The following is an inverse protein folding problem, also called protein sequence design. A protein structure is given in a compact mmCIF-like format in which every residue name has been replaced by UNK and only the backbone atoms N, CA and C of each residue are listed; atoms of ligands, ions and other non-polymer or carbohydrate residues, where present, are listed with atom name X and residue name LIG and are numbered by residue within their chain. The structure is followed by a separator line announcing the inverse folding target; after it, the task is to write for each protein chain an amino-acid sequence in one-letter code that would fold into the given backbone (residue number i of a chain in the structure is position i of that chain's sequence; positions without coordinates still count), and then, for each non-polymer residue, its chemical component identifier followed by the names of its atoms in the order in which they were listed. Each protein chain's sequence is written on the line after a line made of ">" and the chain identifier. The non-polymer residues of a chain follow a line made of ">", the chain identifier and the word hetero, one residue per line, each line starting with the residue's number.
data_IF_109075020789
#
_entry.id   IF_109075020789
#
_cell.length_a   1.000
_cell.length_b   1.000
_cell.length_c   1.000
_cell.angle_alpha   90.00
_cell.angle_beta   90.00
_cell.angle_gamma   90.00
#
_symmetry.space_group_name_H-M   'P 1'
#
loop_
_entity.id
_entity.type
_entity.pdbx_description
1 polymer ?
#
# COMPACT_ATOMS: atom_id res chain seq x y z
N UNK A 1 -15.13 -12.57 8.10
CA UNK A 1 -14.19 -11.45 7.12
C UNK A 1 -13.49 -12.63 6.34
N UNK A 2 -13.42 -12.34 5.51
CA UNK A 2 -12.67 -13.03 4.49
C UNK A 2 -11.47 -12.24 3.66
N UNK A 3 -10.35 -13.08 3.33
CA UNK A 3 -9.03 -12.43 3.00
C UNK A 3 -8.85 -13.28 2.06
N UNK A 4 -8.31 -12.26 1.01
CA UNK A 4 -7.07 -13.22 -0.05
C UNK A 4 -5.65 -13.00 0.29
N UNK A 5 -4.62 -13.94 0.42
CA UNK A 5 -3.01 -13.64 0.55
C UNK A 5 -2.51 -13.57 -0.73
N UNK A 6 -1.66 -12.71 -1.24
CA UNK A 6 -1.11 -12.58 -2.84
C UNK A 6 0.29 -12.93 -2.32
N UNK A 7 1.17 -13.48 -2.79
CA UNK A 7 2.91 -13.24 -2.89
C UNK A 7 2.81 -12.28 -4.55
N UNK A 8 3.85 -11.13 -4.11
CA UNK A 8 4.30 -10.17 -4.65
C UNK A 8 5.55 -10.11 -5.03
N UNK A 9 6.31 -10.44 -6.47
CA UNK A 9 7.83 -10.48 -6.83
C UNK A 9 8.24 -9.14 -7.52
N UNK A 10 8.38 -8.10 -6.34
CA UNK A 10 9.30 -7.01 -7.27
C UNK A 10 10.39 -7.48 -8.28
N UNK A 11 10.62 -7.05 -9.14
CA UNK A 11 11.25 -6.87 -10.39
C UNK A 11 12.23 -5.99 -10.11
N UNK A 12 12.36 -4.77 -10.22
CA UNK A 12 13.06 -3.75 -9.80
C UNK A 12 12.63 -2.55 -8.44
N UNK A 13 13.99 -2.42 -8.20
CA UNK A 13 13.82 -1.20 -7.01
C UNK A 13 12.74 -0.28 -6.70
N UNK A 14 12.04 -0.44 -5.90
CA UNK A 14 10.63 0.52 -5.58
C UNK A 14 10.83 1.52 -4.52
N UNK A 15 9.77 2.40 -5.08
CA UNK A 15 10.23 3.92 -3.84
C UNK A 15 8.88 3.98 -3.72
N UNK A 16 8.32 4.41 -2.75
CA UNK A 16 6.62 4.86 -1.97
C UNK A 16 6.98 5.60 -1.51
N UNK A 17 7.16 7.14 -1.71
CA UNK A 17 7.13 8.49 -1.13
C UNK A 17 6.64 8.70 0.38
N UNK A 18 7.28 8.85 1.36
CA UNK A 18 6.38 9.11 2.64
C UNK A 18 6.06 10.27 2.65
N UNK A 19 6.76 11.42 2.10
CA UNK A 19 6.13 13.09 2.05
C UNK A 19 6.32 12.80 0.05
N UNK A 20 4.93 13.60 -0.01
CA UNK A 20 4.74 13.36 -1.27
C UNK A 20 5.38 14.54 -2.16
N UNK A 21 5.38 15.51 -1.69
CA UNK A 21 6.23 16.89 -2.12
C UNK A 21 7.76 16.88 -1.86
N UNK A 22 7.91 16.23 -1.37
CA UNK A 22 9.75 16.17 -1.12
C UNK A 22 10.55 15.88 -2.17
N UNK A 23 11.27 16.74 -2.48
CA UNK A 23 12.24 16.19 -4.05
C UNK A 23 13.58 16.52 -3.68
N UNK A 24 14.07 16.86 -1.92
CA UNK A 24 15.34 16.70 -2.09
C UNK A 24 15.81 15.23 -1.20
N UNK A 25 14.68 15.30 -0.75
CA UNK A 25 15.18 13.96 0.33
C UNK A 25 13.23 12.81 0.13
N UNK A 26 14.10 11.85 -0.82
CA UNK A 26 12.67 11.23 -1.14
C UNK A 26 13.55 9.75 -0.62
N UNK A 27 12.20 9.83 1.05
CA UNK A 27 12.34 8.38 1.58
C UNK A 27 11.01 7.67 1.41
N UNK A 28 11.37 6.42 1.68
CA UNK A 28 10.47 5.24 1.10
C UNK A 28 9.97 4.54 2.10
N UNK A 29 8.56 4.27 2.03
CA UNK A 29 8.22 2.78 3.38
C UNK A 29 8.99 1.53 3.34
N UNK A 30 9.24 0.85 3.95
CA UNK A 30 9.78 -0.51 3.92
C UNK A 30 8.51 -1.40 3.44
N UNK A 31 7.62 -1.33 3.10
CA UNK A 31 6.54 -1.91 2.47
C UNK A 31 5.52 -1.09 1.99
N UNK A 32 4.58 -1.99 1.07
CA UNK A 32 4.05 -1.35 -0.13
C UNK A 32 2.88 -0.65 0.99
N UNK A 33 2.66 0.68 1.26
CA UNK A 33 1.31 1.21 1.67
C UNK A 33 -0.30 0.71 1.23
N UNK A 34 -1.25 0.66 2.04
CA UNK A 34 -2.50 0.15 1.82
C UNK A 34 -3.08 0.76 0.17
N UNK A 35 -3.35 2.27 0.51
CA UNK A 35 -3.66 2.69 -1.10
C UNK A 35 -2.21 2.27 -2.02
N UNK A 36 -1.83 2.49 -2.30
CA UNK A 36 -0.39 1.89 -3.43
C UNK A 36 -0.95 0.63 -3.73
N UNK A 37 -0.83 -0.45 -2.55
CA UNK A 37 -1.58 -1.32 -3.47
C UNK A 37 -2.84 -1.61 -3.89
N UNK A 38 -3.88 -0.63 -3.39
CA UNK A 38 -5.13 -0.80 -3.76
C UNK A 38 -4.98 -0.48 -4.98
N UNK A 39 -4.66 0.84 -5.43
CA UNK A 39 -4.05 1.11 -6.51
C UNK A 39 -3.12 0.51 -7.82
N UNK A 40 -2.33 -0.18 -7.21
CA UNK A 40 -1.77 -1.69 -8.23
C UNK A 40 -2.96 -2.19 -8.75
N UNK A 41 -3.30 -3.48 -7.37
CA UNK A 41 -4.51 -4.49 -7.90
C UNK A 41 -5.56 -3.73 -8.79
N UNK A 42 -6.11 -2.65 -8.55
CA UNK A 42 -7.06 -2.22 -9.70
C UNK A 42 -6.70 -1.92 -10.98
N UNK A 43 -5.53 -1.83 -10.92
CA UNK A 43 -4.59 -1.29 -12.74
C UNK A 43 -4.76 -2.94 -13.31
N UNK A 44 -4.44 -3.65 -12.11
CA UNK A 44 -4.34 -5.18 -12.74
C UNK A 44 -5.46 -6.24 -13.27
N UNK A 45 -6.56 -6.05 -12.27
CA UNK A 45 -8.24 -5.85 -12.90
C UNK A 45 -8.42 -5.40 -13.65
N UNK A 46 -8.13 -4.24 -13.68
CA UNK A 46 -8.55 -3.46 -15.55
C UNK A 46 -8.13 -4.34 -16.20
N UNK A 47 -6.80 -4.98 -16.59
CA UNK A 47 -5.48 -5.42 -17.70
C UNK A 47 -6.67 -6.92 -17.61
N UNK A 48 -6.75 -7.39 -16.62
CA UNK A 48 -7.18 -9.03 -16.63
C UNK A 48 -8.66 -8.79 -17.44
N UNK A 49 -9.36 -7.81 -17.11
CA UNK A 49 -10.53 -7.52 -18.20
C UNK A 49 -10.62 -6.87 -19.43
N UNK A 50 -9.21 -6.89 -19.87
CA UNK A 50 -8.88 -6.45 -20.84
C UNK A 50 -9.24 -5.26 -21.72
N UNK A 51 -9.28 -4.54 -20.48
CA UNK A 51 -9.61 -2.92 -20.35
C UNK A 51 -8.39 -1.67 -20.79
N UNK A 52 -8.25 -0.73 -21.62
CA UNK A 52 -6.98 -0.22 -21.28
C UNK A 52 -6.69 0.50 -20.17
N UNK A 53 -5.34 0.62 -19.42
CA UNK A 53 -5.22 1.92 -18.31
C UNK A 53 -5.03 2.84 -18.54
N UNK A 54 -5.72 4.02 -17.81
CA UNK A 54 -5.77 4.92 -18.30
C UNK A 54 -5.05 5.92 -18.20
N UNK A 55 -4.12 6.55 -18.74
CA UNK A 55 -3.04 7.94 -18.67
C UNK A 55 -3.59 8.31 -17.22
N UNK A 56 -2.89 8.34 -16.51
CA UNK A 56 -2.76 9.36 -15.43
C UNK A 56 -2.23 11.41 -15.37
N UNK A 57 -2.02 11.30 -16.65
CA UNK A 57 -1.65 12.33 -17.29
C UNK A 57 -2.70 13.44 -17.32
N UNK A 58 -4.25 12.84 -17.69
CA UNK A 58 -5.45 13.41 -18.54
C UNK A 58 -5.69 14.98 -17.83
N UNK A 59 -5.82 14.94 -16.58
CA UNK A 59 -6.54 16.09 -15.95
C UNK A 59 -5.40 16.66 -14.79
N UNK A 60 -4.32 17.93 -14.68
CA UNK A 60 -3.75 18.09 -13.91
C UNK A 60 -4.07 18.35 -12.56
N UNK A 61 -5.92 19.25 -12.51
CA UNK A 61 -6.19 20.03 -11.58
C UNK A 61 -7.25 18.97 -10.88
N UNK A 62 -7.53 17.83 -11.07
CA UNK A 62 -7.94 17.11 -10.66
C UNK A 62 -7.69 15.81 -11.17
N UNK A 63 -6.50 14.80 -11.05
CA UNK A 63 -6.03 13.51 -11.77
C UNK A 63 -7.33 12.72 -11.05
N UNK A 64 -7.83 11.87 -12.16
CA UNK A 64 -8.72 10.68 -12.23
C UNK A 64 -7.86 9.52 -11.01
N UNK A 65 -8.37 9.32 -9.98
CA UNK A 65 -8.38 8.13 -9.03
C UNK A 65 -8.78 6.66 -9.36
N UNK A 66 -7.75 6.08 -9.08
CA UNK A 66 -8.14 4.79 -9.67
C UNK A 66 -7.59 3.82 -8.49
N UNK A 67 -8.68 3.09 -7.83
CA UNK A 67 -8.62 2.38 -6.58
C UNK A 67 -9.67 1.24 -6.70
N UNK A 68 -9.12 0.18 -5.80
CA UNK A 68 -10.25 -0.88 -5.38
C UNK A 68 -11.72 -0.46 -4.77
N UNK A 69 -13.04 -0.62 -4.97
CA UNK A 69 -13.85 -0.56 -4.12
C UNK A 69 -13.74 -0.94 -2.53
N UNK A 70 -14.67 0.27 -2.16
CA UNK A 70 -14.47 0.38 -0.60
C UNK A 70 -14.87 -0.82 0.21
N UNK A 71 -15.31 -1.92 -0.77
CA UNK A 71 -15.74 -3.33 0.09
C UNK A 71 -14.16 -4.11 0.25
N UNK A 72 -12.98 -3.75 -0.70
CA UNK A 72 -12.27 -4.43 -0.84
C UNK A 72 -10.52 -4.00 -0.34
N UNK A 73 -10.87 -4.20 1.16
CA UNK A 73 -9.61 -3.82 1.62
C UNK A 73 -8.34 -4.03 1.38
N UNK A 74 -7.63 -3.39 0.44
CA UNK A 74 -6.24 -3.28 0.79
C UNK A 74 -5.42 -3.21 1.64
N UNK A 75 -4.96 -4.17 2.67
CA UNK A 75 -4.09 -3.77 3.89
C UNK A 75 -2.66 -3.46 3.79
N UNK A 76 -2.12 -3.51 2.68
CA UNK A 76 -0.45 -3.45 2.35
C UNK A 76 0.01 -4.61 1.85
N UNK A 77 1.60 -4.21 1.46
CA UNK A 77 2.25 -5.29 1.37
C UNK A 77 3.61 -5.55 1.57
N UNK A 78 3.70 -6.41 2.21
CA UNK A 78 5.09 -6.76 3.42
C UNK A 78 5.94 -7.41 2.87
N UNK A 79 7.52 -7.23 2.89
CA UNK A 79 8.88 -8.03 2.80
C UNK A 79 8.30 -9.79 3.66
N UNK A 80 8.75 -10.81 3.23
CA UNK A 80 8.58 -11.73 3.98
C UNK A 80 9.83 -12.07 4.71
N UNK A 81 9.49 -12.25 5.88
CA UNK A 81 10.81 -12.63 6.78
C UNK A 81 11.56 -13.44 6.97
N UNK A 82 11.59 -14.76 6.25
CA UNK A 82 12.50 -15.19 5.41
C UNK A 82 13.28 -15.12 4.36
N UNK A 83 13.07 -13.96 3.48
CA UNK A 83 13.58 -13.60 2.29
C UNK A 83 14.26 -12.12 2.71
N UNK A 84 15.29 -11.68 1.23
CA UNK A 84 16.03 -10.51 2.18
C UNK A 84 14.96 -9.43 1.81
N UNK A 85 15.29 -8.41 2.55
CA UNK A 85 14.88 -7.03 2.00
C UNK A 85 15.54 -5.81 2.80
N UNK A 86 15.38 -4.38 1.99
CA UNK A 86 16.14 -3.03 2.72
C UNK A 86 15.94 -2.32 2.13
N UNK A 87 15.97 -1.08 3.17
CA UNK A 87 15.81 0.40 2.92
C UNK A 87 17.28 0.80 2.07
N UNK A 88 17.37 0.97 0.33
CA UNK A 88 18.92 1.20 0.28
C UNK A 88 18.77 3.00 -0.11
N UNK A 89 19.32 3.16 0.39
CA UNK A 89 19.73 5.30 0.29
C UNK A 89 20.40 5.39 -0.25
N UNK A 90 20.40 6.14 -1.74
CA UNK A 90 20.96 6.61 -3.11
C UNK A 90 21.59 8.28 -2.79
N UNK A 91 22.56 8.54 -3.05
CA UNK A 91 23.14 10.02 -3.22
C UNK A 91 23.05 10.51 -4.78
N UNK A 92 22.63 10.94 -4.65
CA UNK A 92 22.49 11.98 -6.35
C UNK A 92 22.61 13.54 -6.26
N UNK A 93 23.55 14.08 -7.26
CA UNK A 93 23.93 15.63 -7.38
C UNK A 93 22.79 15.92 -8.60
N UNK A 94 21.94 16.92 -7.49
CA UNK A 94 21.24 17.32 -8.44
C UNK A 94 20.66 18.75 -8.55
N UNK A 95 20.33 19.41 -9.93
CA UNK A 95 20.28 21.13 -9.58
C UNK A 95 19.69 21.59 -8.61
N UNK A 96 19.64 22.92 -7.78
CA UNK A 96 18.76 23.77 -6.11
C UNK A 96 17.66 23.94 -6.65
N UNK A 97 17.23 24.20 -8.24
CA UNK A 97 15.82 24.99 -8.87
C UNK A 97 15.70 23.26 -9.79
N UNK A 98 15.32 22.51 -8.88
CA UNK A 98 14.41 21.00 -9.39
C UNK A 98 12.97 21.89 -9.62
N UNK A 99 12.65 21.94 -10.21
CA UNK A 99 11.11 21.60 -10.73
C UNK A 99 10.62 20.44 -11.34
N UNK A 100 9.73 19.79 -11.07
CA UNK A 100 8.91 18.34 -11.60
C UNK A 100 8.55 18.53 -13.16
N UNK A 101 9.24 19.26 -13.69
CA UNK A 101 8.70 19.19 -15.37
C UNK A 101 9.77 19.68 -15.88
N UNK A 102 10.97 20.12 -15.33
CA UNK A 102 12.17 19.89 -15.88
C UNK A 102 13.49 18.94 -15.89
N UNK A 103 13.14 17.71 -16.79
CA UNK A 103 13.65 16.41 -17.17
C UNK A 103 14.57 16.95 -17.50
N UNK A 104 15.94 16.60 -16.89
CA UNK A 104 17.19 17.05 -17.40
C UNK A 104 17.60 18.31 -17.81
N UNK A 105 18.64 19.27 -17.18
CA UNK A 105 19.75 19.92 -17.66
C UNK A 105 20.50 19.20 -18.06
N UNK A 106 21.46 19.63 -18.73
CA UNK A 106 23.17 19.27 -19.57
C UNK A 106 24.00 20.54 -18.46
N UNK A 107 25.03 19.97 -17.95
CA UNK A 107 25.63 21.23 -17.00
C UNK A 107 26.86 21.22 -18.75
N UNK A 108 26.89 23.30 -18.43
CA UNK A 108 27.26 23.97 -18.92
C UNK A 108 28.70 25.07 -18.05
N UNK A 109 29.72 25.16 -18.44
CA UNK A 109 30.98 25.71 -17.17
C UNK A 109 30.19 27.01 -17.07
N UNK A 110 30.19 27.73 -18.09
CA UNK A 110 29.39 29.43 -18.20
C UNK A 110 28.46 29.85 -17.26
N UNK A 111 27.39 28.55 -17.06
CA UNK A 111 26.19 28.82 -16.02
C UNK A 111 26.17 27.93 -15.24
N UNK A 112 27.42 28.47 -13.81
CA UNK A 112 27.41 27.64 -12.44
C UNK A 112 26.29 27.35 -12.34
N UNK A 113 25.54 25.98 -12.53
CA UNK A 113 24.61 25.25 -12.00
C UNK A 113 24.40 25.12 -10.48
N UNK A 114 23.61 25.38 -9.71
CA UNK A 114 23.63 25.43 -8.31
C UNK A 114 23.06 24.29 -8.01
N UNK A 115 24.50 22.99 -7.35
CA UNK A 115 23.99 21.88 -7.54
C UNK A 115 23.90 21.87 -6.02
N UNK A 116 23.24 20.76 -5.48
CA UNK A 116 22.63 20.42 -4.12
C UNK A 116 22.41 18.77 -4.32
N UNK A 117 22.97 18.09 -3.19
CA UNK A 117 23.25 16.79 -2.91
C UNK A 117 21.51 16.31 -2.27
N UNK A 118 20.99 15.42 -3.27
CA UNK A 118 19.83 14.73 -3.29
C UNK A 118 19.91 13.44 -2.67
N UNK A 119 19.14 13.16 -2.30
CA UNK A 119 18.60 11.59 -1.36
C UNK A 119 17.81 10.60 -1.96
N UNK A 120 17.64 9.65 -2.35
CA UNK A 120 16.73 8.90 -2.82
C UNK A 120 16.54 7.17 -2.14
N UNK A 121 15.70 6.87 -1.57
CA UNK A 121 15.78 5.81 -1.17
C UNK A 121 14.71 4.68 -1.87
N UNK A 122 15.14 3.68 -1.95
CA UNK A 122 14.80 2.13 -2.44
C UNK A 122 14.04 1.38 -1.36
N UNK A 123 13.01 0.70 -1.88
CA UNK A 123 13.03 -0.12 -0.95
C UNK A 123 13.53 -1.70 -2.28
N UNK A 124 13.74 -2.39 -2.04
CA UNK A 124 14.81 -3.30 -2.62
C UNK A 124 14.52 -4.75 -1.65
N UNK A 125 13.40 -5.76 -1.91
CA UNK A 125 12.79 -6.94 -1.49
C UNK A 125 12.73 -8.11 -2.38
N UNK A 126 13.40 -9.45 -2.03
CA UNK A 126 13.15 -10.51 -2.64
C UNK A 126 11.03 -11.03 -3.10
N UNK A 127 10.78 -10.80 -2.25
CA UNK A 127 9.17 -11.08 -2.20
C UNK A 127 8.29 -10.13 -1.05
N UNK A 128 6.92 -9.74 -1.21
CA UNK A 128 6.21 -9.53 -0.30
C UNK A 128 4.90 -10.28 -0.65
N UNK A 129 4.12 -10.54 0.94
CA UNK A 129 2.88 -10.69 1.25
C UNK A 129 2.25 -9.92 1.29
N UNK A 130 1.02 -9.56 0.41
CA UNK A 130 -0.13 -8.71 0.49
C UNK A 130 -1.45 -9.86 1.01
N UNK A 131 -2.34 -8.74 1.61
CA UNK A 131 -3.80 -8.97 1.81
C UNK A 131 -4.49 -8.17 1.38
N UNK A 132 -5.66 -8.69 1.38
CA UNK A 132 -6.54 -7.68 0.47
C UNK A 132 -8.37 -8.56 1.19
N UNK A 133 -8.89 -8.01 2.14
CA UNK A 133 -10.45 -8.31 3.13
C UNK A 133 -11.29 -7.76 2.34
N UNK A 134 -12.38 -8.33 2.59
CA UNK A 134 -13.78 -8.48 2.42
C UNK A 134 -14.43 -9.23 3.48
N UNK A 135 -15.77 -8.25 3.25
CA UNK A 135 -17.41 -9.29 3.98
C UNK A 135 -17.47 -10.37 3.26
N UNK A 136 -17.08 -10.43 1.63
CA UNK A 136 -18.11 -11.59 1.03
C UNK A 136 -16.43 -12.02 -0.11
N UNK A 137 -16.72 -13.39 0.79
CA UNK A 137 -16.08 -14.55 -0.03
C UNK A 137 -16.02 -14.25 -1.40
N UNK A 138 -17.25 -14.31 -2.33
CA UNK A 138 -17.39 -14.18 -3.83
C UNK A 138 -16.79 -13.61 -4.43
N UNK A 139 -17.20 -12.26 -3.70
CA UNK A 139 -16.47 -11.02 -4.00
C UNK A 139 -14.59 -10.62 -4.51
N UNK A 140 -14.45 -11.95 -3.65
CA UNK A 140 -12.72 -12.01 -3.52
C UNK A 140 -12.26 -13.07 -4.84
N UNK A 141 -12.94 -13.82 -5.25
CA UNK A 141 -12.80 -15.09 -5.76
C UNK A 141 -12.32 -14.29 -7.46
N UNK A 142 -12.67 -13.00 -8.10
CA UNK A 142 -12.24 -12.47 -9.08
C UNK A 142 -10.81 -12.07 -9.14
N UNK A 143 -10.13 -11.75 -7.99
CA UNK A 143 -8.86 -11.74 -7.29
C UNK A 143 -7.98 -12.62 -7.78
N UNK A 144 -8.02 -14.14 -7.81
CA UNK A 144 -7.53 -15.09 -8.28
C UNK A 144 -7.10 -15.14 -9.71
N UNK A 145 -7.50 -14.78 -10.68
CA UNK A 145 -7.20 -14.64 -11.84
C UNK A 145 -6.37 -14.01 -12.14
N UNK A 146 -5.72 -12.93 -10.95
CA UNK A 146 -4.50 -12.05 -11.04
C UNK A 146 -2.99 -12.93 -11.04
N UNK A 147 -3.17 -14.10 -10.80
CA UNK A 147 -1.53 -14.72 -11.16
C UNK A 147 -1.03 -14.39 -12.50
N UNK A 148 0.21 -14.43 -12.25
CA UNK A 148 1.02 -14.16 -13.14
C UNK A 148 0.94 -12.62 -14.09
N UNK A 149 0.13 -11.53 -13.56
CA UNK A 149 -0.12 -10.08 -13.86
C UNK A 149 0.61 -9.85 -13.02
N UNK A 150 1.39 -8.39 -14.08
CA UNK A 150 2.46 -7.46 -13.00
C UNK A 150 2.08 -6.24 -13.83
N UNK A 151 2.19 -4.42 -13.41
CA UNK A 151 2.80 -3.35 -13.31
C UNK A 151 3.59 -2.51 -12.65
N UNK A 152 3.99 -1.65 -13.38
CA UNK A 152 4.01 -0.51 -12.66
C UNK A 152 3.64 -0.72 -10.71
N UNK A 153 4.54 -0.44 -10.23
CA UNK A 153 4.21 -0.34 -8.64
C UNK A 153 4.95 0.29 -7.51
N UNK A 154 4.60 1.68 -7.23
CA UNK A 154 4.98 2.88 -7.15
C UNK A 154 5.52 4.00 -8.04
N UNK A 155 6.88 4.82 -8.03
CA UNK A 155 7.16 6.07 -8.97
C UNK A 155 8.06 5.32 -10.01
N UNK A 156 9.27 3.95 -9.78
CA UNK A 156 10.37 3.79 -10.69
C UNK A 156 9.98 1.80 -10.46
N UNK A 157 9.09 1.28 -9.58
CA UNK A 157 9.20 -0.14 -9.11
C UNK A 157 8.08 -0.57 -10.49
N UNK A 158 8.29 -2.03 -10.49
CA UNK A 158 7.96 -3.45 -11.02
C UNK A 158 7.44 -4.34 -10.63
N UNK A 159 6.25 -4.74 -10.40
CA UNK A 159 6.45 -6.17 -9.77
C UNK A 159 4.98 -6.93 -10.06
N UNK A 160 5.35 -8.17 -10.19
CA UNK A 160 4.24 -9.31 -10.71
C UNK A 160 3.40 -10.18 -9.54
N UNK A 161 2.60 -10.55 -9.52
CA UNK A 161 1.47 -11.45 -8.71
C UNK A 161 2.32 -13.11 -8.86
N UNK A 162 2.48 -13.63 -8.27
CA UNK A 162 3.01 -14.94 -8.19
C UNK A 162 2.25 -15.78 -7.76
N UNK A 163 1.50 -15.67 -6.74
CA UNK A 163 0.88 -16.51 -6.43
C UNK A 163 -0.72 -15.78 -5.69
N UNK A 164 -1.62 -16.33 -5.76
CA UNK A 164 -2.59 -15.67 -5.00
C UNK A 164 -3.37 -17.44 -4.39
N UNK A 165 -3.92 -16.97 -3.00
CA UNK A 165 -4.47 -18.02 -2.54
C UNK A 165 -6.07 -18.79 -3.19
N UNK A 166 -5.90 -19.72 -3.52
CA UNK A 166 -6.56 -20.89 -3.99
C UNK A 166 -8.00 -20.68 -3.52
N UNK A 167 -8.41 -20.22 -2.57
CA UNK A 167 -9.79 -19.98 -1.95
C UNK A 167 -9.45 -19.20 -0.85
N UNK A 168 -10.88 -17.83 -1.02
CA UNK A 168 -11.03 -16.61 -0.04
C UNK A 168 -10.98 -17.35 1.57
N UNK A 169 -9.69 -17.21 2.40
CA UNK A 169 -9.61 -17.45 3.75
C UNK A 169 -10.61 -16.71 4.32
N UNK A 170 -10.91 -17.81 5.01
CA UNK A 170 -11.85 -17.15 6.31
C UNK A 170 -11.05 -16.66 7.52
N UNK A 171 -11.75 -15.54 8.25
CA UNK A 171 -10.87 -14.95 9.58
C UNK A 171 -11.74 -14.66 10.56
N UNK A 172 -11.94 -15.70 11.67
CA UNK A 172 -12.48 -15.33 12.90
C UNK A 172 -12.06 -13.19 13.21
N UNK A 173 -12.46 -13.27 14.41
CA UNK A 173 -12.28 -12.38 15.60
C UNK A 173 -12.07 -13.14 16.41
N UNK A 174 -10.86 -12.92 16.81
CA UNK A 174 -10.33 -13.34 18.40
C UNK A 174 -9.30 -12.41 19.08
N UNK A 175 -9.39 -11.94 20.14
CA UNK A 175 -8.38 -11.14 21.20
C UNK A 175 -7.50 -12.17 21.62
N UNK A 176 -6.06 -11.72 21.13
CA UNK A 176 -5.17 -12.74 21.32
C UNK A 176 -3.76 -12.11 21.57
N UNK A 177 -2.92 -12.16 22.11
CA UNK A 177 -1.30 -11.91 22.03
C UNK A 177 -0.76 -12.34 20.73
N UNK A 178 -0.45 -11.57 19.74
CA UNK A 178 0.27 -11.91 18.24
C UNK A 178 1.47 -10.99 17.65
N UNK A 179 2.11 -11.28 16.98
CA UNK A 179 2.39 -10.47 15.84
C UNK A 179 1.69 -9.88 14.96
N UNK A 180 1.75 -8.96 14.54
CA UNK A 180 0.58 -8.35 13.21
C UNK A 180 1.34 -8.97 11.74
N UNK A 181 0.35 -9.27 10.89
CA UNK A 181 0.63 -9.82 9.85
C UNK A 181 0.60 -8.39 9.21
N UNK A 182 0.08 -7.07 9.40
CA UNK A 182 0.01 -5.66 8.74
C UNK A 182 0.55 -4.82 9.64
N UNK A 183 0.45 -3.36 9.26
CA UNK A 183 0.16 -2.56 9.37
C UNK A 183 -1.08 -2.55 10.93
N UNK A 184 -0.54 -2.13 12.05
CA UNK A 184 -1.18 -1.73 13.47
C UNK A 184 -1.52 0.12 13.81
N UNK A 185 -2.62 -0.15 13.29
CA UNK A 185 -2.71 1.46 13.64
C UNK A 185 -2.44 2.19 15.09
N UNK A 186 -1.71 3.25 15.67
CA UNK A 186 -1.01 3.28 16.58
C UNK A 186 -1.80 3.61 17.79
N UNK A 187 -3.09 4.46 17.37
CA UNK A 187 -4.17 4.83 18.37
C UNK A 187 -4.92 3.19 19.27
N UNK A 188 -5.04 2.25 18.78
CA UNK A 188 -4.97 1.20 19.10
C UNK A 188 -4.13 0.70 20.58
N UNK A 189 -2.92 0.54 20.46
CA UNK A 189 -1.64 0.79 20.85
C UNK A 189 -2.28 1.46 22.38
N UNK A 190 -2.65 2.49 21.98
CA UNK A 190 -2.92 3.46 22.91
C UNK A 190 -3.69 3.71 23.96
N UNK A 191 -4.85 3.04 23.48
CA UNK A 191 -6.53 2.75 23.77
C UNK A 191 -6.12 1.64 25.17
N UNK A 192 -5.44 0.43 24.52
CA UNK A 192 -5.28 -0.44 25.48
C UNK A 192 -3.42 -0.58 26.55
N UNK A 193 -2.98 0.75 26.31
CA UNK A 193 -2.03 1.30 26.88
C UNK A 193 -1.01 -0.08 27.20
N UNK A 194 -1.04 -0.30 25.88
CA UNK A 194 0.43 -1.27 25.80
C UNK A 194 1.13 -0.70 25.20
N UNK A 195 2.39 -0.53 26.00
CA UNK A 195 3.95 -0.26 25.77
C UNK A 195 4.61 -1.58 25.03
N UNK A 196 4.48 -1.84 23.75
CA UNK A 196 5.33 -2.62 22.99
C UNK A 196 6.05 -1.59 21.88
N UNK A 197 7.20 -1.94 22.30
CA UNK A 197 8.69 -1.44 21.84
C UNK A 197 9.03 -2.63 20.28
N UNK A 198 10.31 -2.17 19.12
CA UNK A 198 10.54 -2.70 18.09
C UNK A 198 9.24 -2.68 17.21
N UNK A 199 8.51 -1.60 16.48
CA UNK A 199 7.95 -0.97 15.76
C UNK A 199 8.92 0.26 15.02
N UNK A 200 8.35 0.68 13.94
CA UNK A 200 8.87 2.24 13.41
C UNK A 200 7.18 2.80 12.87
N UNK A 201 7.46 4.02 13.20
CA UNK A 201 6.23 4.51 12.98
C UNK A 201 5.93 5.63 11.54
N UNK A 202 4.99 5.16 11.18
CA UNK A 202 4.71 5.77 9.87
C UNK A 202 3.92 6.78 10.17
N UNK A 203 3.36 8.01 9.23
CA UNK A 203 2.41 8.68 9.00
C UNK A 203 2.05 7.91 7.23
N UNK A 204 0.60 7.35 7.36
CA UNK A 204 0.17 7.19 6.28
C UNK A 204 -1.04 7.51 6.24
N UNK A 205 -1.92 7.19 4.85
CA UNK A 205 -2.75 7.98 4.31
C UNK A 205 -4.03 6.58 3.84
N UNK A 206 -4.81 6.86 4.53
CA UNK A 206 -6.64 6.23 3.83
C UNK A 206 -6.92 6.99 3.22
N UNK A 207 -8.14 6.57 1.97
CA UNK A 207 -9.04 7.21 1.11
C UNK A 207 -10.31 7.70 2.73
N UNK A 208 -10.51 8.71 1.79
CA UNK A 208 -11.49 9.09 2.30
C UNK A 208 -12.73 9.29 0.85
N UNK A 209 -13.55 8.38 1.23
CA UNK A 209 -14.65 7.82 0.60
C UNK A 209 -15.66 8.96 0.23
N UNK A 210 -16.87 9.07 -1.00
CA UNK A 210 -17.52 9.74 -0.76
C UNK A 210 -19.08 8.80 0.20
N UNK A 211 -19.40 9.82 0.47
CA UNK A 211 -20.92 9.02 0.96
C UNK A 211 -21.59 8.17 0.02
N UNK A 212 -21.73 8.51 -1.51
CA UNK A 212 -22.75 7.86 -2.53
C UNK A 212 -22.17 6.60 -2.98
N UNK A 213 -20.69 6.45 -2.37
CA UNK A 213 -19.95 4.92 -2.89
C UNK A 213 -20.68 3.53 -2.40
N UNK A 214 -22.12 3.80 -2.33
CA UNK A 214 -22.68 2.36 -2.14
C UNK A 214 -23.08 2.04 -3.70
N UNK A 215 -22.27 0.92 -3.67
CA UNK A 215 -21.98 0.05 -4.94
C UNK A 215 -23.26 -0.99 -4.36
N UNK A 216 -24.08 -1.46 -5.76
CA UNK A 216 -25.13 -2.07 -5.48
C UNK A 216 -24.99 -3.30 -6.04
N UNK A 217 -23.65 -3.89 -6.56
CA UNK A 217 -23.30 -5.06 -6.77
C UNK A 217 -21.67 -5.09 -6.73
N UNK A 218 -21.15 -6.29 -6.82
CA UNK A 218 -20.02 -6.68 -6.16
C UNK A 218 -18.83 -6.30 -7.52
N UNK A 219 -19.53 -6.33 -8.87
CA UNK A 219 -18.92 -5.83 -9.95
C UNK A 219 -18.78 -4.68 -10.33
N UNK A 220 -19.51 -3.72 -9.70
CA UNK A 220 -19.25 -2.28 -9.71
C UNK A 220 -17.97 -1.54 -9.44
N UNK A 221 -17.40 -0.82 -10.18
CA UNK A 221 -15.77 -0.23 -9.72
C UNK A 221 -14.98 -1.12 -9.58
N UNK A 222 -15.38 -2.48 -9.88
CA UNK A 222 -13.91 -3.61 -10.13
C UNK A 222 -13.71 -3.93 -11.18
N UNK A 223 -14.78 -4.22 -11.98
CA UNK A 223 -14.38 -4.70 -13.34
C UNK A 223 -14.95 -3.63 -14.33
N UNK A 224 -14.70 -2.48 -13.93
CA UNK A 224 -15.12 -1.38 -15.13
C UNK A 224 -13.46 -0.70 -15.35
N UNK A 225 -14.16 0.30 -16.32
CA UNK A 225 -13.03 1.80 -16.55
C UNK A 225 -13.30 3.03 -15.77
N UNK A 226 -14.15 2.92 -14.60
CA UNK A 226 -14.76 4.56 -14.11
C UNK A 226 -13.65 5.22 -12.82
N UNK A 227 -13.19 5.56 -12.58
CA UNK A 227 -12.93 6.48 -11.52
C UNK A 227 -13.69 6.09 -10.11
N UNK A 228 -12.48 5.57 -9.22
CA UNK A 228 -13.22 5.70 -8.14
C UNK A 228 -13.22 6.86 -7.09
N UNK A 229 -14.87 7.34 -6.87
CA UNK A 229 -14.92 8.65 -6.04
C UNK A 229 -14.33 8.44 -4.55
N UNK A 230 -13.37 9.48 -4.52
CA UNK A 230 -12.60 9.62 -3.35
C UNK A 230 -12.74 11.09 -3.36
N UNK A 231 -12.72 11.96 -2.30
CA UNK A 231 -12.71 13.04 -1.68
C UNK A 231 -11.55 13.63 -1.39
N UNK A 232 -10.67 12.42 -1.19
CA UNK A 232 -9.13 13.08 -0.92
C UNK A 232 -8.36 12.18 0.40
N UNK A 233 -7.44 12.33 1.30
CA UNK A 233 -7.15 11.32 2.02
C UNK A 233 -7.08 11.57 3.43
N UNK A 234 -7.35 10.73 4.01
CA UNK A 234 -7.20 11.14 5.70
C UNK A 234 -5.87 10.56 6.38
N UNK A 235 -4.84 11.20 6.87
CA UNK A 235 -3.75 10.64 7.41
C UNK A 235 -3.98 9.98 8.76
N UNK A 236 -3.20 9.20 8.74
CA UNK A 236 -3.37 8.32 10.38
C UNK A 236 -1.98 7.74 10.65
N UNK A 237 -1.69 7.63 11.50
CA UNK A 237 0.04 6.57 12.40
C UNK A 237 -0.32 5.23 12.05
N UNK A 238 0.29 4.55 12.12
CA UNK A 238 0.87 3.37 12.42
C UNK A 238 1.99 3.19 12.36
N UNK A 239 2.06 1.70 13.23
CA UNK A 239 3.27 0.70 13.70
C UNK A 239 3.33 -0.29 12.59
N UNK A 240 4.91 -0.34 12.39
CA UNK A 240 5.16 -1.36 11.44
C UNK A 240 5.97 -1.99 12.18
N UNK A 241 6.37 -3.33 12.15
CA UNK A 241 7.03 -4.41 13.37
C UNK A 241 7.80 -5.34 12.14
N UNK A 242 8.95 -5.03 11.64
CA UNK A 242 9.45 -6.05 10.49
C UNK A 242 10.05 -7.12 11.24
N UNK A 243 10.09 -7.44 12.30
CA UNK A 243 10.59 -8.78 13.14
C UNK A 243 9.48 -8.84 14.00
N UNK A 244 9.61 -10.13 14.59
CA UNK A 244 8.58 -11.32 15.93
C UNK A 244 9.32 -9.82 17.06
N UNK A 245 8.39 -9.95 17.52
CA UNK A 245 8.42 -9.00 18.98
C UNK A 245 8.03 -9.54 20.03
N UNK A 246 8.75 -9.54 21.32
CA UNK A 246 8.25 -10.02 22.81
C UNK A 246 8.04 -9.50 23.99
N UNK A 247 7.07 -8.63 24.37
CA UNK A 247 5.73 -9.44 24.21
C UNK A 247 5.48 -8.61 23.14
N UNK A 248 4.12 -9.47 22.48
CA UNK A 248 3.29 -9.25 21.48
C UNK A 248 1.97 -8.57 21.65
N UNK A 249 1.52 -7.35 21.05
CA UNK A 249 0.68 -6.95 21.44
C UNK A 249 -0.87 -7.93 21.48
N UNK A 250 -1.35 -7.55 22.83
CA UNK A 250 -2.77 -8.15 22.93
C UNK A 250 -4.19 -7.32 22.29
N UNK A 251 -4.09 -7.89 21.01
CA UNK A 251 -5.43 -6.69 20.52
C UNK A 251 -6.72 -7.89 19.58
N UNK A 252 -7.88 -7.03 19.17
CA UNK A 252 -8.46 -8.02 18.10
C UNK A 252 -8.32 -8.07 17.45
N UNK A 253 -7.54 -9.33 16.84
CA UNK A 253 -7.31 -10.11 15.25
C UNK A 253 -8.41 -10.36 14.52
N UNK A 254 -8.42 -10.53 13.78
CA UNK A 254 -8.81 -11.19 12.18
C UNK A 254 -7.92 -12.47 11.67
N UNK A 255 -8.21 -13.55 12.64
CA UNK A 255 -7.04 -14.72 12.51
C UNK A 255 -8.05 -15.91 12.03
N UNK A 256 -6.82 -16.54 11.24
CA UNK A 256 -6.94 -17.99 11.23
C UNK A 256 -5.68 -19.28 11.67
N UNK A 257 -5.28 -18.29 12.85
CA UNK A 257 -3.91 -18.90 13.64
C UNK A 257 -3.01 -18.86 12.94
N UNK A 258 -2.91 -18.61 11.93
CA UNK A 258 -1.72 -18.22 11.16
C UNK A 258 -1.34 -16.40 10.46
N UNK A 259 -2.24 -15.97 9.98
CA UNK A 259 -2.95 -14.68 9.75
C UNK A 259 -3.05 -13.68 11.15
N UNK A 260 -2.79 -12.39 11.42
CA UNK A 260 -3.11 -11.92 12.43
C UNK A 260 -3.57 -10.55 11.76
N UNK A 261 -4.74 -10.06 11.48
CA UNK A 261 -5.30 -8.36 10.83
C UNK A 261 -5.48 -8.10 11.89
N UNK A 262 -4.71 -6.77 12.46
CA UNK A 262 -5.43 -6.00 13.53
C UNK A 262 -7.05 -5.50 12.95
N UNK A 263 -8.06 -5.42 13.67
CA UNK A 263 -9.32 -5.31 13.33
C UNK A 263 -9.41 -3.96 13.41
N UNK A 264 -8.71 -2.88 14.12
CA UNK A 264 -8.40 -1.66 14.01
C UNK A 264 -7.79 -0.75 12.67
N UNK A 265 -6.77 -1.89 11.81
CA UNK A 265 -6.89 -1.34 10.71
C UNK A 265 -7.76 -1.55 9.67
N UNK A 266 -8.85 -2.79 9.90
CA UNK A 266 -9.79 -2.73 9.02
C UNK A 266 -11.12 -1.77 8.67
N UNK A 267 -11.16 -1.64 10.36
CA UNK A 267 -12.09 0.00 10.51
C UNK A 267 -11.46 0.83 10.55
N UNK A 268 -10.41 1.67 10.28
CA UNK A 268 -9.78 2.55 9.23
C UNK A 268 -9.69 2.69 8.47
N UNK A 269 -9.40 1.61 7.97
CA UNK A 269 -9.44 1.85 6.20
C UNK A 269 -10.83 1.81 5.81
N UNK A 270 -11.96 1.28 6.63
CA UNK A 270 -12.89 1.26 5.97
C UNK A 270 -13.88 2.84 6.44
N UNK A 271 -12.99 3.53 7.05
CA UNK A 271 -13.35 4.75 7.45
C UNK A 271 -14.33 5.30 8.63
N UNK A 272 -14.67 4.05 9.17
CA UNK A 272 -14.85 3.64 10.48
C UNK A 272 -14.23 4.61 11.81
N UNK A 273 -14.74 5.08 12.62
CA UNK A 273 -14.52 5.75 13.90
C UNK A 273 -13.49 4.57 14.90
N UNK A 274 -12.43 4.63 15.38
CA UNK A 274 -12.54 3.71 16.79
C UNK A 274 -13.73 3.55 18.00
N UNK A 275 -14.30 2.35 17.84
CA UNK A 275 -15.10 1.96 19.21
C UNK A 275 -13.91 1.44 19.93
#
# INVERSE_FOLDING_TARGET
>A
MYCLEFKIQPTAAMTFRILPGSILNIATYPFVPPTTLSGFLRRLVMLSAGLEIPETSVNKDNPPTYALPPRYLALGAYPVSSKWSGVHRTYRKGMREFTHDTFSRLYVEEDRANFQLHTWEYLIAEELVAYVVSESAAGLEHFQDLEGYGCKLGKEGYAVITEVSEEPIELERTTIAAHPSTLLPMEALLQDRQFVGGCDIYNLYRYNWAIDVQTHSEQEGFLDSNPTSIQGFVPFVAAYFSHSINPAPTLDYYTNGEIYIPVSLVNLLKGEVYV
#
